data_IF_287181891432
#
_entry.id   IF_287181891432
#
_cell.length_a   1.000
_cell.length_b   1.000
_cell.length_c   1.000
_cell.angle_alpha   90.00
_cell.angle_beta   90.00
_cell.angle_gamma   90.00
#
_symmetry.space_group_name_H-M   'P 1'
#
loop_
_entity.id
_entity.type
_entity.pdbx_description
1 polymer ?
#
# COMPACT_ATOMS: atom_id res chain seq x y z
N UNK A 1 -6.84 -19.94 -21.98
CA UNK A 1 -5.30 -20.62 -21.36
C UNK A 1 -5.62 -20.26 -19.84
N UNK A 2 -5.49 -20.98 -19.07
CA UNK A 2 -5.33 -20.86 -17.28
C UNK A 2 -3.71 -20.09 -17.18
N UNK A 3 -3.30 -18.94 -16.94
CA UNK A 3 -2.09 -18.87 -16.51
C UNK A 3 -1.79 -18.92 -15.21
N UNK A 4 -1.30 -20.06 -14.69
CA UNK A 4 -1.07 -20.43 -13.50
C UNK A 4 0.28 -19.15 -13.01
N UNK A 5 -0.04 -18.28 -12.28
CA UNK A 5 1.30 -17.55 -11.32
C UNK A 5 2.32 -18.47 -10.62
N UNK A 6 3.70 -17.65 -10.91
CA UNK A 6 4.22 -18.70 -9.85
C UNK A 6 4.83 -17.72 -8.78
N UNK A 7 5.47 -17.95 -7.77
CA UNK A 7 5.62 -17.90 -6.44
C UNK A 7 7.04 -16.97 -6.60
N UNK A 8 7.48 -16.81 -7.86
CA UNK A 8 8.48 -15.59 -8.17
C UNK A 8 7.78 -14.76 -8.76
N UNK A 9 6.50 -14.72 -9.66
CA UNK A 9 5.91 -13.86 -10.09
C UNK A 9 4.90 -13.21 -9.14
N UNK A 10 4.61 -13.41 -7.83
CA UNK A 10 3.76 -12.96 -6.87
C UNK A 10 4.82 -12.33 -5.70
N UNK A 11 6.10 -12.47 -5.54
CA UNK A 11 7.63 -12.12 -4.77
C UNK A 11 7.73 -11.03 -5.04
N UNK A 12 7.10 -10.25 -6.28
CA UNK A 12 7.66 -9.15 -7.02
C UNK A 12 6.92 -7.82 -6.03
N UNK A 13 5.99 -7.76 -4.96
CA UNK A 13 5.37 -7.37 -3.93
C UNK A 13 4.85 -7.79 -2.52
N UNK A 14 5.07 -7.10 -1.62
CA UNK A 14 4.76 -7.16 -0.29
C UNK A 14 3.19 -7.17 0.00
N UNK A 15 2.94 -7.87 0.71
CA UNK A 15 1.56 -7.87 1.47
C UNK A 15 0.94 -6.52 1.82
N UNK A 16 2.08 -5.15 2.01
CA UNK A 16 1.56 -4.28 2.26
C UNK A 16 1.14 -2.95 0.88
N UNK A 17 1.79 -3.66 -0.31
CA UNK A 17 1.22 -3.57 -1.20
C UNK A 17 0.27 -3.34 -2.05
N UNK A 18 -0.26 -4.76 -1.45
CA UNK A 18 -1.36 -5.08 -1.65
C UNK A 18 -2.70 -4.69 -1.08
N UNK A 19 -2.39 -4.64 0.60
CA UNK A 19 -3.00 -3.61 1.74
C UNK A 19 -3.43 -2.17 0.60
N UNK A 20 -2.24 -1.51 0.09
CA UNK A 20 -2.02 -0.28 -0.24
C UNK A 20 -2.74 -0.17 -1.72
N UNK A 21 -2.95 -1.33 -2.44
CA UNK A 21 -3.51 -1.02 -3.34
C UNK A 21 -5.19 -1.73 -3.51
N UNK A 22 -5.38 -2.45 -2.88
CA UNK A 22 -6.93 -2.62 -2.45
C UNK A 22 -7.44 -1.26 -1.68
N UNK A 23 -6.32 -0.61 -0.71
CA UNK A 23 -7.45 0.96 -0.57
C UNK A 23 -7.38 1.53 -1.53
N UNK A 24 -6.55 1.94 -2.86
CA UNK A 24 -6.43 2.98 -3.35
C UNK A 24 -7.64 2.22 -4.74
N UNK A 25 -7.70 1.28 -4.94
CA UNK A 25 -9.18 0.67 -5.46
C UNK A 25 -10.46 0.35 -4.58
N UNK A 26 -10.69 1.40 -3.76
CA UNK A 26 -11.56 1.45 -2.79
C UNK A 26 -12.43 0.53 -2.05
N UNK A 27 -11.40 -0.65 -1.70
CA UNK A 27 -11.79 -1.71 -0.93
C UNK A 27 -11.73 -1.32 0.55
N UNK A 28 -12.59 -1.99 0.89
CA UNK A 28 -13.33 -1.32 2.31
C UNK A 28 -12.34 -2.70 3.55
N UNK A 29 -11.94 -2.74 4.15
CA UNK A 29 -11.78 -3.43 5.34
C UNK A 29 -12.99 -3.45 6.36
N UNK A 30 -13.76 -4.65 6.17
CA UNK A 30 -14.58 -5.22 7.21
C UNK A 30 -14.57 -5.52 8.69
N UNK A 31 -13.19 -6.33 8.58
CA UNK A 31 -13.28 -7.12 9.56
C UNK A 31 -11.17 -7.25 9.83
N UNK A 32 -10.78 -7.40 10.84
CA UNK A 32 -9.69 -7.58 10.89
C UNK A 32 -9.14 -8.02 12.75
N UNK A 33 -8.16 -9.53 12.09
CA UNK A 33 -8.00 -10.26 13.14
C UNK A 33 -6.56 -10.40 12.97
N UNK A 34 -6.07 -10.95 14.25
CA UNK A 34 -4.32 -11.15 13.80
C UNK A 34 -3.96 -12.11 12.94
N UNK A 35 -5.06 -13.38 12.52
CA UNK A 35 -4.97 -13.97 11.32
C UNK A 35 -5.20 -13.62 10.04
N UNK A 36 -6.03 -12.62 9.97
CA UNK A 36 -6.54 -12.57 8.30
C UNK A 36 -7.13 -11.20 8.19
N UNK A 37 -7.44 -10.36 7.25
CA UNK A 37 -8.28 -9.23 6.84
C UNK A 37 -9.42 -9.86 5.61
N UNK A 38 -10.36 -9.03 6.32
CA UNK A 38 -11.32 -9.39 5.48
C UNK A 38 -11.55 -7.92 4.74
N UNK A 39 -11.69 -8.08 3.10
CA UNK A 39 -12.03 -6.87 2.45
C UNK A 39 -13.74 -7.26 1.83
N UNK A 40 -13.93 -5.81 1.45
CA UNK A 40 -15.43 -5.52 1.01
C UNK A 40 -14.95 -4.67 -0.59
N UNK A 41 -14.80 -5.65 -1.65
CA UNK A 41 -14.38 -4.73 -2.81
C UNK A 41 -16.13 -4.21 -3.78
N UNK A 42 -15.83 -3.95 -4.70
CA UNK A 42 -17.55 -3.48 -5.68
C UNK A 42 -18.21 -4.40 -5.32
N UNK A 43 -19.33 -3.69 -5.66
CA UNK A 43 -21.18 -4.66 -6.07
C UNK A 43 -20.76 -5.18 -7.42
N UNK A 44 -21.47 -6.30 -7.20
CA UNK A 44 -21.10 -7.14 -8.04
C UNK A 44 -22.51 -7.18 -8.99
N UNK A 45 -23.02 -8.02 -10.14
CA UNK A 45 -24.61 -7.68 -10.26
C UNK A 45 -25.80 -8.17 -9.50
N UNK A 46 -25.42 -8.86 -8.99
CA UNK A 46 -26.20 -9.46 -7.82
C UNK A 46 -26.72 -8.67 -6.74
N UNK A 47 -25.63 -7.20 -6.65
CA UNK A 47 -25.99 -6.33 -5.92
C UNK A 47 -25.50 -6.57 -4.19
N UNK A 48 -24.67 -7.48 -4.08
CA UNK A 48 -23.55 -7.89 -3.01
C UNK A 48 -22.37 -7.47 -3.62
N UNK A 49 -21.32 -6.87 -2.36
CA UNK A 49 -20.30 -6.30 -2.48
C UNK A 49 -19.18 -7.90 -2.52
N UNK A 50 -18.11 -8.14 -3.18
CA UNK A 50 -17.69 -8.81 -3.39
C UNK A 50 -16.46 -8.91 -1.36
N UNK A 51 -16.74 -10.31 -0.93
CA UNK A 51 -15.95 -10.26 -0.05
C UNK A 51 -14.87 -10.99 -0.53
N UNK A 52 -13.37 -10.56 0.22
CA UNK A 52 -12.53 -11.17 0.04
C UNK A 52 -11.50 -11.30 1.36
N UNK A 53 -11.09 -12.64 1.68
CA UNK A 53 -10.27 -12.91 2.77
C UNK A 53 -9.08 -12.95 2.54
N UNK A 54 -7.61 -11.98 3.01
CA UNK A 54 -6.43 -12.14 2.75
C UNK A 54 -5.78 -12.35 4.16
N UNK A 55 -4.21 -13.16 4.20
CA UNK A 55 -4.17 -13.54 5.01
C UNK A 55 -3.54 -11.85 5.56
N UNK A 56 -3.18 -12.06 7.17
CA UNK A 56 -3.07 -10.79 7.96
C UNK A 56 -1.40 -10.62 7.83
N UNK A 57 -0.16 -12.03 7.48
CA UNK A 57 0.92 -12.25 7.78
C UNK A 57 1.05 -12.96 6.51
N UNK A 58 2.47 -12.40 5.81
CA UNK A 58 3.01 -13.50 4.55
C UNK A 58 3.40 -15.25 5.11
N UNK A 59 3.66 -15.02 6.55
CA UNK A 59 3.98 -16.78 7.00
C UNK A 59 2.81 -17.49 7.05
N UNK A 60 1.62 -17.37 6.88
CA UNK A 60 0.40 -17.78 6.65
C UNK A 60 0.75 -18.85 5.53
N UNK A 61 0.55 -20.28 5.86
CA UNK A 61 0.34 -21.60 4.90
C UNK A 61 -0.10 -21.01 3.72
N UNK A 62 -1.34 -20.69 3.54
CA UNK A 62 -2.21 -20.14 2.37
C UNK A 62 -1.90 -18.87 1.88
N UNK A 63 -0.86 -18.14 2.11
CA UNK A 63 -0.67 -16.75 1.37
C UNK A 63 -0.59 -16.84 0.33
N UNK A 64 0.15 -17.69 -0.42
CA UNK A 64 0.65 -17.47 -1.71
C UNK A 64 -0.61 -18.10 -2.73
N UNK A 65 -1.40 -18.88 -1.97
CA UNK A 65 -2.81 -19.32 -3.27
C UNK A 65 -3.74 -18.19 -2.76
N UNK A 66 -4.07 -17.00 -1.28
CA UNK A 66 -5.05 -16.71 -1.50
C UNK A 66 -4.53 -15.14 -2.34
N UNK A 67 -3.39 -14.97 -2.31
CA UNK A 67 -2.53 -13.79 -3.45
C UNK A 67 -2.59 -13.94 -4.55
N UNK A 68 -2.29 -15.35 -5.19
CA UNK A 68 -2.42 -15.76 -6.58
C UNK A 68 -4.52 -15.70 -6.72
N UNK A 69 -5.53 -15.87 -6.11
CA UNK A 69 -6.37 -16.18 -5.93
C UNK A 69 -6.91 -14.37 -6.02
N UNK A 70 -6.09 -13.54 -5.43
CA UNK A 70 -7.24 -11.64 -5.68
C UNK A 70 -6.27 -11.74 -6.95
N UNK A 71 -4.80 -11.82 -7.08
CA UNK A 71 -4.68 -11.06 -8.60
C UNK A 71 -5.68 -11.66 -9.39
N UNK A 72 -5.90 -13.05 -9.40
CA UNK A 72 -6.64 -13.45 -10.70
C UNK A 72 -7.89 -12.54 -10.37
N UNK A 73 -9.02 -12.73 -9.37
CA UNK A 73 -10.07 -11.99 -8.79
C UNK A 73 -9.92 -10.31 -9.33
N UNK A 74 -8.97 -9.79 -9.33
CA UNK A 74 -8.81 -8.54 -9.93
C UNK A 74 -8.30 -8.28 -11.56
N UNK A 75 -7.95 -8.96 -11.49
CA UNK A 75 -7.34 -9.68 -13.67
C UNK A 75 -8.97 -9.37 -13.72
N UNK A 76 -9.69 -10.60 -13.61
CA UNK A 76 -11.01 -10.19 -13.94
C UNK A 76 -11.60 -9.41 -13.75
N UNK A 77 -12.23 -8.75 -12.56
CA UNK A 77 -13.08 -7.62 -12.58
C UNK A 77 -12.38 -6.57 -13.63
N UNK A 78 -11.27 -6.42 -13.63
CA UNK A 78 -10.89 -5.17 -14.34
C UNK A 78 -10.82 -5.31 -15.75
N UNK A 79 -10.77 -6.83 -16.54
CA UNK A 79 -10.71 -7.03 -17.38
C UNK A 79 -9.23 -6.84 -18.31
N UNK A 80 -8.30 -6.81 -17.47
CA UNK A 80 -6.54 -6.80 -17.66
C UNK A 80 -6.04 -7.96 -17.29
N UNK A 81 -4.89 -7.89 -17.77
CA UNK A 81 -3.61 -9.18 -17.66
C UNK A 81 -3.52 -9.82 -16.30
N UNK A 82 -3.25 -10.54 -15.97
CA UNK A 82 -2.36 -10.97 -14.52
C UNK A 82 -1.43 -10.28 -14.73
N UNK A 83 -0.39 -10.15 -15.21
CA UNK A 83 0.90 -9.44 -15.67
C UNK A 83 0.58 -8.03 -15.10
N UNK A 84 -0.42 -7.31 -16.12
CA UNK A 84 -1.24 -5.77 -15.92
C UNK A 84 -1.25 -5.48 -14.17
N UNK A 85 -2.08 -6.24 -13.13
CA UNK A 85 -2.28 -6.45 -12.23
C UNK A 85 -1.13 -6.45 -11.29
N UNK A 86 -0.18 -7.46 -11.70
CA UNK A 86 0.84 -7.72 -10.67
C UNK A 86 1.15 -6.62 -10.78
N UNK A 87 2.29 -5.58 -12.00
CA UNK A 87 2.92 -4.61 -12.45
C UNK A 87 2.05 -3.32 -11.56
N UNK A 88 1.00 -3.00 -11.54
CA UNK A 88 0.36 -2.16 -11.31
C UNK A 88 0.29 -1.99 -9.22
N UNK A 89 0.42 -3.43 -8.97
CA UNK A 89 0.56 -3.36 -7.00
C UNK A 89 1.50 -3.02 -6.52
N UNK A 90 2.83 -3.52 -7.69
CA UNK A 90 4.05 -3.45 -7.40
C UNK A 90 4.28 -1.88 -7.74
N UNK A 91 3.94 -1.60 -8.64
CA UNK A 91 4.25 -0.16 -8.97
C UNK A 91 3.79 1.39 -7.74
N UNK A 92 2.52 0.59 -6.83
CA UNK A 92 2.61 1.42 -5.64
C UNK A 92 3.16 2.31 -4.57
N UNK A 93 4.51 1.54 -4.58
CA UNK A 93 5.12 2.64 -3.61
C UNK A 93 6.31 3.14 -4.40
N UNK A 94 6.16 2.80 -6.09
CA UNK A 94 7.49 3.72 -7.21
C UNK A 94 7.88 5.37 -6.36
N UNK A 95 6.07 6.02 -6.31
CA UNK A 95 6.19 7.73 -5.92
C UNK A 95 6.70 7.94 -5.02
N UNK A 96 6.74 7.08 -3.89
CA UNK A 96 7.13 7.76 -2.03
C UNK A 96 8.34 7.87 -1.93
N UNK A 97 9.04 9.13 -2.09
CA UNK A 97 10.17 9.42 -1.52
C UNK A 97 10.29 9.65 -0.26
N UNK A 98 11.04 8.83 0.71
CA UNK A 98 11.11 8.90 2.20
C UNK A 98 12.51 9.36 2.90
N UNK A 99 11.87 10.65 2.95
CA UNK A 99 13.39 11.51 3.27
C UNK A 99 13.43 11.65 5.10
N UNK A 100 14.33 11.04 5.44
CA UNK A 100 14.58 11.16 7.22
C UNK A 100 15.64 12.52 7.48
N UNK A 101 15.25 13.04 7.28
CA UNK A 101 15.90 14.46 7.69
C UNK A 101 16.90 13.90 9.24
N UNK A 102 17.32 13.65 9.04
CA UNK A 102 18.80 13.39 10.22
C UNK A 102 19.46 14.74 10.47
N UNK A 103 18.67 15.61 11.42
CA UNK A 103 19.37 16.15 12.36
C UNK A 103 21.10 16.34 12.79
N UNK A 104 22.01 16.22 12.37
CA UNK A 104 23.30 15.69 12.78
C UNK A 104 23.52 17.03 13.76
N UNK A 105 22.93 17.44 14.55
CA UNK A 105 23.21 18.23 15.68
C UNK A 105 24.20 19.25 16.01
N UNK A 106 25.45 19.38 14.60
CA UNK A 106 26.22 20.32 15.00
C UNK A 106 26.09 21.56 13.82
N UNK A 107 25.06 22.70 14.07
CA UNK A 107 25.31 23.54 13.21
C UNK A 107 26.28 24.24 14.04
N UNK A 108 27.39 24.63 13.51
CA UNK A 108 28.42 25.97 13.89
C UNK A 108 27.98 26.90 13.23
N UNK A 109 26.96 27.30 12.21
CA UNK A 109 26.65 28.38 11.56
C UNK A 109 25.33 29.02 11.13
N UNK A 110 24.76 27.58 11.95
CA UNK A 110 23.25 27.94 11.97
C UNK A 110 22.47 28.35 13.29
N UNK A 111 21.15 29.74 13.00
CA UNK A 111 21.14 30.28 14.72
C UNK A 111 19.85 28.94 14.20
N UNK A 112 19.87 28.90 16.13
CA UNK A 112 18.61 27.68 16.45
C UNK A 112 17.05 28.84 16.29
N UNK A 113 16.52 27.99 16.12
CA UNK A 113 15.11 28.46 15.14
C UNK A 113 14.49 29.19 16.31
N UNK A 114 14.63 29.11 17.27
CA UNK A 114 14.07 30.06 18.32
C UNK A 114 14.03 31.46 18.31
N UNK A 115 16.06 31.64 18.06
CA UNK A 115 16.52 32.73 17.97
C UNK A 115 16.33 33.51 16.54
N UNK A 116 16.20 32.66 15.49
CA UNK A 116 15.50 32.87 14.23
C UNK A 116 14.52 34.32 14.38
N UNK A 117 13.67 32.70 15.07
CA UNK A 117 11.89 33.81 15.10
C UNK A 117 11.71 34.91 16.05
N UNK A 118 12.55 35.11 16.52
CA UNK A 118 12.79 36.55 17.50
C UNK A 118 13.30 37.49 16.67
N UNK A 119 14.29 37.67 15.96
CA UNK A 119 15.00 38.12 15.07
C UNK A 119 13.85 38.93 13.54
N UNK A 120 13.18 38.52 13.40
CA UNK A 120 11.94 37.94 12.07
C UNK A 120 10.75 38.99 13.04
N UNK A 121 10.50 38.94 13.83
CA UNK A 121 9.20 39.60 14.83
C UNK A 121 9.99 40.89 15.43
N UNK A 122 11.39 40.96 15.52
CA UNK A 122 11.45 42.48 15.69
C UNK A 122 11.86 43.34 14.99
N UNK A 123 11.79 42.76 13.07
CA UNK A 123 12.24 43.20 11.94
C UNK A 123 10.70 43.73 11.77
N UNK A 124 9.67 43.17 11.92
CA UNK A 124 8.31 43.37 11.62
C UNK A 124 7.76 44.40 12.54
N UNK A 125 8.78 44.66 13.46
CA UNK A 125 7.94 46.05 14.20
C UNK A 125 8.70 47.20 14.39
N UNK A 126 10.03 47.25 13.48
CA UNK A 126 10.40 48.55 12.54
C UNK A 126 9.53 48.98 11.66
#
# INVERSE_FOLDING_TARGET
MVNNLSNRDLSTFSLDDIKRFLKQEDWEIKYQTSKAIIYAGPILDSGNKLIYRLPADEQNVDYFERVSDLVKILSALKKVSLQKIINEISLINHDILRVRVLNPGEFHFSLPLDVAASGIQALEKL
#
